data_IF_072539866831
#
_entry.id   IF_072539866831
#
_cell.length_a   1.000
_cell.length_b   1.000
_cell.length_c   1.000
_cell.angle_alpha   90.00
_cell.angle_beta   90.00
_cell.angle_gamma   90.00
#
_symmetry.space_group_name_H-M   'P 1'
#
loop_
_entity.id
_entity.type
_entity.pdbx_description
1 polymer ?
#
# COMPACT_ATOMS: atom_id res chain seq x y z
N UNK A 1 -5.61 8.34 -23.30
CA UNK A 1 -4.98 6.40 -23.50
C UNK A 1 -5.91 6.31 -24.45
N UNK A 2 -5.43 4.77 -25.14
CA UNK A 2 -6.32 4.07 -26.95
C UNK A 2 -7.41 3.90 -26.17
N UNK A 3 -8.75 3.96 -26.97
CA UNK A 3 -9.97 3.39 -26.81
C UNK A 3 -9.82 2.13 -26.40
N UNK A 4 -10.41 1.38 -25.26
CA UNK A 4 -10.35 0.10 -24.60
C UNK A 4 -9.55 -0.28 -24.31
N UNK A 5 -9.02 1.07 -23.21
CA UNK A 5 -7.84 0.93 -21.97
C UNK A 5 -9.01 0.44 -20.85
N UNK A 6 -8.51 0.06 -20.48
CA UNK A 6 -9.39 -0.78 -18.85
C UNK A 6 -7.71 -0.41 -17.68
N UNK A 7 -8.27 1.10 -17.14
CA UNK A 7 -7.37 1.06 -15.78
C UNK A 7 -8.18 0.56 -14.38
N UNK A 8 -7.12 -0.26 -13.11
CA UNK A 8 -7.41 -1.29 -12.18
C UNK A 8 -7.15 -0.51 -11.08
N UNK A 9 -7.70 0.23 -9.93
CA UNK A 9 -7.13 0.54 -8.14
C UNK A 9 -7.10 -0.78 -7.43
N UNK A 10 -5.85 -1.57 -7.03
CA UNK A 10 -5.59 -2.29 -5.96
C UNK A 10 -5.37 -1.98 -5.36
N UNK A 11 -6.49 -1.86 -3.77
CA UNK A 11 -6.09 -1.77 -2.87
C UNK A 11 -6.06 -2.81 -1.99
N UNK A 12 -5.21 -3.34 -1.38
CA UNK A 12 -4.37 -4.38 -1.13
C UNK A 12 -3.33 -4.11 -0.02
N UNK A 13 -3.54 -4.69 0.90
CA UNK A 13 -1.91 -5.36 2.03
C UNK A 13 -2.69 -6.83 2.86
N UNK A 14 -1.45 -7.41 2.91
CA UNK A 14 -1.96 -8.46 3.83
C UNK A 14 -2.08 -7.93 5.43
N UNK A 15 -3.13 -8.63 5.38
CA UNK A 15 -3.94 -8.07 6.93
C UNK A 15 -3.36 -7.78 8.34
N UNK A 16 -1.57 -8.71 8.32
CA UNK A 16 -0.91 -8.46 9.27
C UNK A 16 -0.02 -7.13 9.24
N UNK A 17 0.08 -6.87 8.15
CA UNK A 17 0.79 -5.45 7.80
C UNK A 17 -0.55 -4.31 8.34
N UNK A 18 -1.84 -3.97 8.14
CA UNK A 18 -2.97 -3.63 8.05
C UNK A 18 -3.22 -3.78 9.63
N UNK A 19 -3.64 -4.59 10.49
CA UNK A 19 -3.17 -4.64 12.02
C UNK A 19 -1.46 -4.10 12.90
N UNK A 20 -0.56 -4.35 11.83
CA UNK A 20 0.52 -3.60 12.40
C UNK A 20 0.61 -1.92 12.54
N UNK A 21 0.21 -1.60 11.42
CA UNK A 21 -0.11 0.39 10.90
C UNK A 21 -1.43 0.36 11.98
N UNK A 22 -2.17 -0.06 11.86
CA UNK A 22 -3.22 0.53 13.25
C UNK A 22 -2.71 0.39 14.41
N UNK A 23 -1.90 -0.76 14.71
CA UNK A 23 -1.11 -0.64 16.42
C UNK A 23 0.01 0.38 16.45
N UNK A 24 0.11 0.97 14.94
CA UNK A 24 1.60 2.08 15.30
C UNK A 24 1.05 3.29 15.25
N UNK A 25 -0.29 3.70 14.22
CA UNK A 25 -1.28 5.19 14.44
C UNK A 25 -1.29 5.15 15.73
N UNK A 26 -1.52 4.17 15.95
CA UNK A 26 -2.47 4.88 18.06
C UNK A 26 -1.18 5.06 18.63
N UNK A 27 -0.05 4.08 18.40
CA UNK A 27 0.56 4.74 19.86
C UNK A 27 1.35 5.94 19.40
N UNK A 28 1.31 6.24 17.48
CA UNK A 28 2.02 7.72 17.55
C UNK A 28 1.85 9.32 17.81
N UNK A 29 0.07 8.55 18.70
CA UNK A 29 -0.53 9.74 18.89
C UNK A 29 -0.75 10.57 18.07
N UNK A 30 -1.56 12.01 17.74
CA UNK A 30 -1.85 12.77 16.66
C UNK A 30 -1.66 13.00 15.26
N UNK A 31 -0.11 12.62 15.48
CA UNK A 31 0.67 12.50 14.23
C UNK A 31 -0.32 11.85 13.15
N UNK A 32 -0.75 12.99 12.16
CA UNK A 32 -1.66 12.48 11.33
C UNK A 32 -0.98 11.28 10.18
N UNK A 33 -1.57 10.70 9.59
CA UNK A 33 -1.35 9.80 8.38
C UNK A 33 -1.07 10.75 6.94
N UNK A 34 -0.20 10.24 6.21
CA UNK A 34 0.19 11.20 5.14
C UNK A 34 0.18 9.91 3.69
N UNK A 35 -0.53 10.44 2.78
CA UNK A 35 -0.65 9.47 1.44
C UNK A 35 0.77 9.75 0.88
N UNK A 36 1.49 8.53 0.49
CA UNK A 36 2.98 8.67 -0.42
C UNK A 36 2.62 8.08 -1.94
N UNK A 37 3.33 8.32 -2.50
CA UNK A 37 3.37 7.50 -3.95
C UNK A 37 4.89 7.22 -4.45
N UNK A 38 4.76 5.72 -4.58
CA UNK A 38 5.87 4.76 -4.94
C UNK A 38 5.87 4.08 -6.29
N UNK A 39 6.83 4.51 -7.50
CA UNK A 39 6.72 4.05 -8.58
C UNK A 39 7.90 2.44 -8.36
N UNK A 40 7.08 1.46 -8.91
CA UNK A 40 7.46 0.21 -8.69
C UNK A 40 7.42 -0.65 -10.14
N UNK A 41 8.40 -1.72 -10.71
CA UNK A 41 8.27 -2.43 -11.60
C UNK A 41 6.78 -4.10 -10.70
N UNK A 42 5.91 -4.23 -12.24
CA UNK A 42 4.92 -5.01 -11.83
C UNK A 42 5.49 -6.71 -11.20
N UNK A 43 6.32 -7.08 -11.22
CA UNK A 43 7.24 -7.91 -10.90
C UNK A 43 7.53 -8.03 -8.93
N UNK A 44 7.50 -6.83 -8.77
CA UNK A 44 7.48 -6.17 -6.97
C UNK A 44 6.23 -6.12 -6.24
N UNK A 45 5.45 -6.32 -7.13
CA UNK A 45 3.81 -5.96 -6.32
C UNK A 45 3.77 -7.32 -5.38
N UNK A 46 3.34 -8.49 -5.98
CA UNK A 46 3.56 -9.54 -4.89
C UNK A 46 4.29 -9.05 -3.63
N UNK A 47 5.57 -8.92 -4.20
CA UNK A 47 6.36 -9.51 -2.75
C UNK A 47 5.71 -8.04 -1.99
N UNK A 48 5.97 -6.79 -2.27
CA UNK A 48 5.22 -5.65 -1.61
C UNK A 48 4.28 -5.52 -1.19
N UNK A 49 3.15 -6.12 -1.35
CA UNK A 49 1.67 -6.73 -0.74
C UNK A 49 2.00 -7.65 0.00
N UNK A 50 2.57 -8.32 0.41
CA UNK A 50 2.89 -9.50 1.15
C UNK A 50 3.83 -8.79 2.40
N UNK A 51 4.52 -8.84 2.12
CA UNK A 51 5.98 -8.18 3.00
C UNK A 51 6.28 -6.69 3.61
N UNK A 52 5.53 -5.59 2.60
CA UNK A 52 5.57 -4.06 2.35
C UNK A 52 6.90 -4.08 1.84
N UNK A 53 6.86 -2.92 1.40
CA UNK A 53 8.50 -1.96 0.65
C UNK A 53 9.34 -2.17 1.36
N UNK A 54 10.24 -2.87 0.74
CA UNK A 54 11.76 -3.02 1.27
C UNK A 54 12.65 -2.24 -0.24
#
# INVERSE_FOLDING_TARGET
LPVGTHQFVLANASPILEAGFVGRVKGAGSAGTRILFHGTSLDRLPGILKEGLK
#
